data_IF_390305166260
#
_entry.id   IF_390305166260
#
_cell.length_a   1.000
_cell.length_b   1.000
_cell.length_c   1.000
_cell.angle_alpha   90.00
_cell.angle_beta   90.00
_cell.angle_gamma   90.00
#
_symmetry.space_group_name_H-M   'P 1'
#
loop_
_entity.id
_entity.type
_entity.pdbx_description
1 polymer ?
#
# COMPACT_ATOMS: atom_id res chain seq x y z
N UNK A 1 -10.85 15.76 -19.84
CA UNK A 1 -10.85 16.67 -19.01
C UNK A 1 -9.82 18.04 -19.88
N UNK A 2 -10.26 19.57 -19.63
CA UNK A 2 -9.24 19.85 -20.26
C UNK A 2 -7.79 20.40 -20.04
N UNK A 3 -7.57 19.70 -19.09
CA UNK A 3 -5.82 19.68 -18.91
C UNK A 3 -5.23 18.94 -20.02
N UNK A 4 -6.01 17.33 -19.66
CA UNK A 4 -5.54 16.17 -20.79
C UNK A 4 -5.61 16.97 -22.11
N UNK A 5 -6.19 17.91 -22.67
CA UNK A 5 -6.60 18.51 -24.02
C UNK A 5 -5.39 19.74 -23.94
N UNK A 6 -4.84 19.78 -23.25
CA UNK A 6 -3.61 21.34 -23.34
C UNK A 6 -2.65 20.82 -23.21
N UNK A 7 -2.36 19.45 -22.67
CA UNK A 7 -0.82 18.71 -21.85
C UNK A 7 -0.86 17.67 -22.05
N UNK A 8 -0.50 17.06 -23.28
CA UNK A 8 -0.02 15.66 -24.06
C UNK A 8 0.57 14.69 -22.83
N UNK A 9 1.41 15.36 -22.65
CA UNK A 9 1.94 14.66 -20.83
C UNK A 9 0.86 14.11 -19.70
N UNK A 10 0.11 15.07 -20.02
CA UNK A 10 -0.72 14.54 -18.86
C UNK A 10 -2.50 13.54 -19.15
N UNK A 11 -2.42 12.40 -18.74
CA UNK A 11 -3.28 11.32 -19.12
C UNK A 11 -3.95 11.24 -17.70
N UNK A 12 -5.16 10.83 -18.22
CA UNK A 12 -6.36 10.33 -17.08
C UNK A 12 -6.96 8.83 -17.17
N UNK A 13 -7.21 8.22 -16.43
CA UNK A 13 -7.58 6.75 -16.64
C UNK A 13 -8.83 7.06 -15.85
N UNK A 14 -10.11 6.69 -16.15
CA UNK A 14 -11.61 6.81 -16.32
C UNK A 14 -12.01 5.21 -15.84
N UNK A 15 -12.48 5.23 -14.32
CA UNK A 15 -13.35 3.80 -13.89
C UNK A 15 -14.83 3.55 -14.31
N UNK A 16 -14.92 2.51 -14.85
CA UNK A 16 -16.48 2.42 -14.88
C UNK A 16 -17.55 2.09 -13.40
N UNK A 17 -16.61 2.55 -12.06
CA UNK A 17 -16.79 2.53 -11.27
C UNK A 17 -15.40 2.27 -9.62
N UNK A 18 -16.12 3.15 -8.51
CA UNK A 18 -15.14 2.63 -7.65
C UNK A 18 -14.64 1.43 -7.44
N UNK A 19 -13.79 1.17 -7.42
CA UNK A 19 -12.54 0.11 -7.14
C UNK A 19 -11.70 0.19 -5.99
N UNK A 20 -11.92 0.68 -5.35
CA UNK A 20 -11.27 1.42 -3.81
C UNK A 20 -9.97 1.78 -4.11
N UNK A 21 -9.84 2.06 -3.11
CA UNK A 21 -8.30 2.86 -2.63
C UNK A 21 -6.79 2.04 -2.63
N UNK A 22 -7.19 0.49 -2.55
CA UNK A 22 -6.46 0.02 -3.80
C UNK A 22 -5.78 -0.45 -4.57
N UNK A 23 -7.06 -0.83 -5.87
CA UNK A 23 -7.34 -1.34 -7.29
C UNK A 23 -6.93 -0.13 -8.29
N UNK A 24 -7.63 1.34 -7.72
CA UNK A 24 -7.37 1.71 -8.23
C UNK A 24 -5.92 2.63 -8.94
N UNK A 25 -5.09 2.81 -7.86
CA UNK A 25 -3.51 3.10 -8.09
C UNK A 25 -3.07 2.30 -8.82
N UNK A 26 -2.82 0.85 -8.08
CA UNK A 26 -2.31 -0.10 -8.52
C UNK A 26 -2.86 -0.29 -10.11
N UNK A 27 -3.90 0.30 -10.55
CA UNK A 27 -3.93 0.03 -12.08
C UNK A 27 -3.47 1.00 -12.74
N UNK A 28 -3.21 1.85 -12.35
CA UNK A 28 -2.73 3.39 -12.57
C UNK A 28 -1.20 3.16 -12.75
N UNK A 29 -0.90 2.75 -11.86
CA UNK A 29 0.96 2.45 -11.57
C UNK A 29 1.19 1.55 -12.75
N UNK A 30 0.68 0.31 -13.10
CA UNK A 30 0.97 -0.92 -14.22
C UNK A 30 0.76 -0.41 -15.56
N UNK A 31 0.67 0.83 -15.61
CA UNK A 31 -0.05 1.51 -17.21
C UNK A 31 0.94 2.79 -17.57
N UNK A 32 2.17 2.78 -16.26
CA UNK A 32 2.66 3.80 -16.47
C UNK A 32 3.92 3.64 -17.32
N UNK A 33 4.59 4.16 -18.18
CA UNK A 33 5.68 3.71 -19.38
C UNK A 33 7.14 4.53 -19.13
N UNK A 34 7.05 5.45 -17.95
CA UNK A 34 8.09 6.03 -17.66
C UNK A 34 9.41 5.24 -17.22
N UNK A 35 10.61 5.55 -17.15
CA UNK A 35 11.76 4.80 -16.26
C UNK A 35 11.26 4.94 -14.69
N UNK A 36 10.86 5.72 -14.30
CA UNK A 36 10.27 5.37 -13.00
C UNK A 36 8.73 5.69 -12.74
N UNK A 37 8.13 5.26 -11.83
CA UNK A 37 6.89 5.22 -10.98
C UNK A 37 6.65 6.23 -9.84
N UNK A 38 6.38 7.40 -9.61
CA UNK A 38 6.01 8.00 -8.54
C UNK A 38 4.74 8.10 -7.80
N UNK A 39 4.21 7.51 -6.66
CA UNK A 39 2.90 7.39 -6.46
C UNK A 39 2.67 8.74 -5.49
N UNK A 40 1.23 9.52 -5.33
CA UNK A 40 1.01 10.89 -4.48
C UNK A 40 -0.29 10.55 -5.09
N UNK A 41 -0.81 10.71 -3.29
CA UNK A 41 -2.55 11.45 -3.24
C UNK A 41 -2.38 12.84 -3.32
N UNK A 42 -3.75 12.88 -3.99
CA UNK A 42 -4.19 14.46 -4.70
C UNK A 42 -4.54 14.97 -2.94
N UNK A 43 -4.26 14.45 -1.84
CA UNK A 43 -4.80 15.17 -0.90
C UNK A 43 -3.82 16.26 -0.37
N UNK A 44 -2.63 16.57 -0.96
CA UNK A 44 -1.33 17.63 -0.24
C UNK A 44 -1.22 16.94 0.99
N UNK A 45 -0.82 15.41 1.35
CA UNK A 45 -0.51 14.91 2.54
C UNK A 45 0.78 14.00 2.47
N UNK A 46 0.86 13.90 0.97
CA UNK A 46 2.07 13.85 0.63
C UNK A 46 2.55 15.08 0.15
N UNK A 47 4.10 14.89 0.46
CA UNK A 47 5.09 16.59 0.25
C UNK A 47 5.35 15.80 -1.27
N UNK A 48 5.11 17.01 -2.28
CA UNK A 48 5.81 16.81 -3.38
C UNK A 48 7.22 17.30 -3.40
N UNK A 49 7.63 17.99 -2.25
CA UNK A 49 9.48 18.06 -2.00
C UNK A 49 10.00 16.85 -1.84
N UNK A 50 9.42 15.83 -1.52
CA UNK A 50 10.12 14.63 -1.47
C UNK A 50 10.16 13.86 -2.94
N UNK A 51 9.22 14.65 -3.91
CA UNK A 51 10.20 14.05 -5.61
C UNK A 51 11.27 13.91 -5.54
N UNK A 52 11.71 15.01 -5.84
CA UNK A 52 13.74 15.03 -6.01
C UNK A 52 14.37 14.37 -5.06
N UNK A 53 13.83 14.29 -3.85
CA UNK A 53 15.03 13.40 -3.18
C UNK A 53 14.63 11.63 -3.31
N UNK A 54 13.57 11.16 -3.64
CA UNK A 54 13.07 9.83 -4.27
C UNK A 54 13.82 9.70 -5.51
N UNK A 55 14.04 10.32 -6.58
CA UNK A 55 14.73 10.82 -7.74
C UNK A 55 16.38 10.37 -7.56
N UNK A 56 16.73 11.32 -6.73
CA UNK A 56 18.22 11.39 -6.20
C UNK A 56 18.48 10.16 -5.52
N UNK A 57 17.95 9.28 -4.97
CA UNK A 57 17.97 7.88 -3.95
C UNK A 57 17.89 6.68 -5.61
N UNK A 58 16.98 6.93 -6.22
CA UNK A 58 16.82 6.25 -7.51
C UNK A 58 18.05 6.28 -8.50
N UNK A 59 18.59 7.50 -8.73
CA UNK A 59 19.99 7.29 -9.36
C UNK A 59 21.03 6.85 -8.57
N UNK A 60 21.05 6.51 -7.55
CA UNK A 60 22.21 5.91 -7.10
C UNK A 60 21.85 4.29 -6.90
N UNK A 61 20.79 3.68 -7.48
CA UNK A 61 20.74 2.74 -7.75
C UNK A 61 19.30 1.67 -7.18
N UNK A 62 18.56 2.19 -5.99
CA UNK A 62 17.28 1.95 -5.27
C UNK A 62 16.66 1.75 -6.07
N UNK A 63 16.00 1.02 -6.68
CA UNK A 63 14.88 0.70 -7.37
C UNK A 63 13.45 0.66 -6.64
N UNK A 64 13.53 1.11 -5.59
CA UNK A 64 12.28 1.00 -4.38
C UNK A 64 12.70 2.42 -3.44
N UNK A 65 11.88 3.00 -3.95
CA UNK A 65 12.23 4.48 -2.97
C UNK A 65 11.05 4.68 -1.83
N UNK A 66 10.62 4.87 -0.45
CA UNK A 66 9.36 4.84 -0.15
C UNK A 66 9.35 5.78 1.09
N UNK A 67 8.11 6.73 1.21
CA UNK A 67 8.39 7.94 1.61
C UNK A 67 7.70 6.97 3.13
N UNK A 68 8.05 7.15 4.38
CA UNK A 68 7.81 6.19 6.09
C UNK A 68 7.76 7.59 6.71
N UNK A 69 6.16 8.01 7.29
CA UNK A 69 6.44 8.60 8.24
C UNK A 69 6.54 8.91 9.25
N UNK A 70 7.32 9.92 9.89
CA UNK A 70 8.06 9.87 11.13
C UNK A 70 6.61 10.21 12.38
N UNK A 71 6.02 10.64 12.23
CA UNK A 71 4.69 11.13 13.23
C UNK A 71 3.68 10.57 12.95
N UNK A 72 2.86 10.01 13.27
CA UNK A 72 0.99 9.98 13.02
C UNK A 72 0.69 10.82 14.61
N UNK A 73 -0.46 12.37 14.64
CA UNK A 73 -1.10 12.36 15.32
C UNK A 73 -2.56 11.69 15.79
N UNK A 74 -2.04 10.63 16.01
CA UNK A 74 -3.76 9.53 15.92
C UNK A 74 -3.73 9.56 17.79
N UNK A 75 -4.98 8.96 17.99
CA UNK A 75 -5.91 9.42 19.07
C UNK A 75 -5.03 8.01 19.87
N UNK A 76 -4.45 8.01 21.05
CA UNK A 76 -3.84 6.48 21.53
C UNK A 76 -4.41 5.54 21.79
N UNK A 77 -5.97 5.43 22.05
CA UNK A 77 -6.56 4.24 21.95
C UNK A 77 -6.36 3.39 20.62
N UNK A 78 -6.55 4.47 19.20
CA UNK A 78 -6.05 4.27 17.81
C UNK A 78 -4.51 3.81 17.47
N UNK A 79 -3.94 4.27 18.31
CA UNK A 79 -2.70 3.67 18.45
C UNK A 79 -2.12 2.47 19.07
N UNK A 80 -2.80 2.29 19.68
CA UNK A 80 -2.61 1.03 20.72
C UNK A 80 -2.96 -0.07 20.04
N UNK A 81 -4.43 0.08 18.99
CA UNK A 81 -4.86 -0.97 18.27
C UNK A 81 -4.20 -1.53 17.14
N UNK A 82 -3.47 -0.16 16.37
CA UNK A 82 -2.55 -0.43 15.76
C UNK A 82 -1.53 -1.40 16.18
N UNK A 83 -0.75 -1.29 17.17
CA UNK A 83 0.37 -1.37 17.40
C UNK A 83 0.37 -3.14 18.21
N UNK A 84 -1.05 -3.37 18.38
CA UNK A 84 -1.36 -4.53 18.41
C UNK A 84 -1.57 -5.43 17.61
N UNK A 85 -2.74 -5.01 16.02
CA UNK A 85 -2.37 -5.41 15.17
C UNK A 85 -1.06 -6.07 14.26
N UNK A 86 -0.09 -4.54 13.85
CA UNK A 86 1.18 -4.98 13.72
C UNK A 86 1.97 -6.32 14.18
N UNK A 87 1.40 -5.72 15.67
CA UNK A 87 2.60 -7.11 16.34
C UNK A 87 1.85 -8.66 16.73
N UNK A 88 0.84 -8.61 16.19
CA UNK A 88 0.12 -10.10 15.96
C UNK A 88 0.41 -10.01 14.36
N UNK A 89 0.58 -9.05 13.65
CA UNK A 89 0.67 -9.85 12.19
C UNK A 89 1.88 -10.28 12.07
N UNK A 90 2.89 -9.30 12.73
CA UNK A 90 4.20 -9.84 12.62
C UNK A 90 4.87 -11.45 13.01
N UNK A 91 3.69 -11.57 14.04
CA UNK A 91 3.98 -13.01 14.53
C UNK A 91 3.56 -14.49 13.33
N UNK A 92 2.46 -13.94 13.00
CA UNK A 92 1.74 -14.48 12.16
C UNK A 92 2.09 -14.29 10.36
N UNK A 93 2.58 -13.19 9.93
CA UNK A 93 3.22 -13.47 8.72
C UNK A 93 4.37 -13.91 8.67
N UNK A 94 4.64 -14.78 7.33
CA UNK A 94 6.41 -14.44 7.12
C UNK A 94 6.85 -13.15 6.65
N UNK A 95 6.28 -12.00 6.57
CA UNK A 95 6.25 -10.86 5.89
C UNK A 95 6.64 -9.77 6.10
N UNK A 96 7.48 -9.56 6.56
CA UNK A 96 7.46 -8.07 7.71
C UNK A 96 6.84 -6.70 7.41
N UNK A 97 6.18 -6.59 7.43
CA UNK A 97 4.72 -5.42 6.96
C UNK A 97 5.42 -3.84 7.11
N UNK A 98 5.77 -3.18 6.39
CA UNK A 98 6.42 -1.54 6.94
C UNK A 98 5.83 -0.95 6.99
N UNK A 99 5.69 -0.46 8.40
CA UNK A 99 4.92 0.38 9.56
C UNK A 99 5.13 1.82 8.99
N UNK A 100 3.80 2.43 9.05
CA UNK A 100 3.75 3.84 8.90
C UNK A 100 3.92 4.38 7.39
N UNK A 101 4.47 3.17 6.34
CA UNK A 101 3.76 3.35 5.07
C UNK A 101 2.80 3.24 4.32
N UNK A 102 2.37 4.25 3.61
CA UNK A 102 1.04 4.51 2.62
C UNK A 102 1.28 3.81 0.58
N UNK A 103 1.75 3.73 0.99
CA UNK A 103 2.45 3.56 -0.74
C UNK A 103 2.91 5.00 -1.56
N UNK A 104 2.98 5.83 -0.68
CA UNK A 104 3.96 7.46 -1.20
C UNK A 104 5.35 6.93 -1.40
N UNK A 105 6.04 6.86 -2.80
CA UNK A 105 7.04 6.43 -3.00
C UNK A 105 7.70 5.97 -4.18
N UNK A 106 8.94 5.97 -5.01
CA UNK A 106 9.31 6.06 -6.42
C UNK A 106 9.60 4.66 -5.96
N UNK A 107 9.21 4.36 -7.56
CA UNK A 107 8.86 2.46 -7.86
C UNK A 107 9.62 2.56 -9.31
N UNK A 108 11.36 1.71 -9.26
CA UNK A 108 11.87 1.57 -10.99
C UNK A 108 11.00 0.76 -11.66
N UNK A 109 11.20 0.76 -12.94
CA UNK A 109 10.64 0.32 -14.09
C UNK A 109 10.51 -1.28 -14.41
N UNK A 110 11.58 -1.19 -13.39
CA UNK A 110 11.16 -3.19 -13.46
C UNK A 110 10.96 -3.91 -12.71
N UNK A 111 10.61 -3.00 -10.94
CA UNK A 111 9.37 -3.12 -9.97
C UNK A 111 8.23 -3.13 -10.93
N UNK A 112 7.75 -2.28 -11.32
CA UNK A 112 6.59 -2.14 -12.30
C UNK A 112 6.31 -3.44 -13.27
N UNK A 113 6.74 -3.43 -13.98
CA UNK A 113 7.09 -4.95 -14.75
C UNK A 113 6.95 -6.25 -13.90
N UNK A 114 7.57 -6.42 -12.38
CA UNK A 114 7.08 -7.43 -11.92
C UNK A 114 6.19 -7.33 -11.34
N UNK A 115 5.31 -5.94 -10.84
CA UNK A 115 3.69 -5.66 -10.49
C UNK A 115 2.65 -6.47 -11.68
N UNK A 116 3.18 -5.99 -12.92
CA UNK A 116 2.45 -6.57 -14.33
C UNK A 116 2.38 -7.97 -14.11
N UNK A 117 2.96 -8.73 -14.13
CA UNK A 117 3.62 -10.13 -14.04
C UNK A 117 2.91 -10.99 -13.12
N UNK A 118 2.79 -10.48 -12.01
CA UNK A 118 2.23 -10.98 -11.13
C UNK A 118 0.59 -11.44 -11.04
N UNK A 119 -0.10 -10.21 -12.03
CA UNK A 119 -1.33 -10.08 -12.12
C UNK A 119 -2.55 -10.27 -11.12
N UNK A 120 -2.18 -10.10 -10.00
CA UNK A 120 -2.89 -9.82 -8.91
C UNK A 120 -4.03 -9.28 -8.74
N UNK A 121 -5.14 -9.83 -8.77
CA UNK A 121 -6.57 -9.65 -8.49
C UNK A 121 -7.19 -8.72 -7.80
N UNK A 122 -6.65 -8.28 -6.37
CA UNK A 122 -6.84 -8.07 -5.30
C UNK A 122 -5.51 -7.44 -4.89
N UNK A 123 -4.42 -6.52 -5.47
CA UNK A 123 -3.81 -6.34 -4.94
C UNK A 123 -3.17 -5.47 -3.55
N UNK A 124 -2.49 -5.88 -2.87
CA UNK A 124 -2.18 -4.90 -1.85
C UNK A 124 -1.13 -4.23 -1.84
N UNK A 125 -0.31 -2.90 -2.66
CA UNK A 125 1.10 -2.98 -2.91
C UNK A 125 1.77 -2.97 -1.79
N UNK A 126 1.29 -2.49 -0.27
CA UNK A 126 2.28 -2.22 0.88
C UNK A 126 2.57 -3.37 1.30
N UNK A 127 2.17 -4.50 0.87
CA UNK A 127 2.50 -5.85 1.53
C UNK A 127 3.50 -6.48 0.20
N UNK A 128 3.06 -6.05 -1.18
CA UNK A 128 3.67 -6.85 -2.39
C UNK A 128 5.38 -5.45 -1.98
N UNK A 129 5.45 -4.78 -1.62
CA UNK A 129 6.87 -3.99 -1.91
C UNK A 129 7.47 -4.22 0.21
N UNK A 130 6.55 -4.89 1.02
CA UNK A 130 7.23 -5.37 1.62
C UNK A 130 7.98 -7.02 1.57
N UNK A 131 7.25 -7.79 0.96
CA UNK A 131 7.53 -8.89 0.07
C UNK A 131 9.14 -8.88 -0.65
N UNK A 132 8.54 -7.99 -1.68
CA UNK A 132 9.59 -7.98 -2.81
C UNK A 132 10.67 -6.83 -2.72
N UNK A 133 10.63 -6.35 -2.15
CA UNK A 133 11.31 -4.77 -2.20
C UNK A 133 12.31 -4.73 -0.91
N UNK A 134 13.46 -5.94 -0.19
CA UNK A 134 14.01 -5.96 0.67
C UNK A 134 14.79 -5.14 0.34
N UNK A 135 15.68 -4.76 -0.57
CA UNK A 135 16.48 -3.81 -0.78
C UNK A 135 15.99 -2.18 -1.19
N UNK A 136 15.19 -1.88 -0.62
CA UNK A 136 14.18 -0.53 -0.54
C UNK A 136 15.40 0.59 0.35
N UNK A 137 14.69 2.07 -0.03
CA UNK A 137 15.73 2.97 0.84
C UNK A 137 14.25 3.70 0.96
N UNK A 138 14.00 3.85 2.47
CA UNK A 138 13.34 4.59 3.41
C UNK A 138 13.52 5.99 3.40
N UNK A 139 12.82 7.19 3.19
CA UNK A 139 12.85 8.07 3.59
C UNK A 139 11.79 8.58 4.44
N UNK A 140 12.20 9.15 5.36
CA UNK A 140 11.21 9.50 6.66
C UNK A 140 10.84 11.25 6.64
N UNK A 141 9.36 11.40 6.53
CA UNK A 141 8.93 12.28 6.46
C UNK A 141 8.01 12.96 7.09
N UNK A 142 7.42 14.22 7.79
CA UNK A 142 6.39 14.63 8.63
C UNK A 142 4.98 14.72 7.58
N UNK A 143 3.85 14.03 8.02
CA UNK A 143 2.93 13.87 7.07
C UNK A 143 2.24 15.32 7.06
N UNK A 144 1.91 16.52 6.36
CA UNK A 144 0.99 17.57 6.59
C UNK A 144 -0.30 17.31 6.97
N UNK A 145 -0.81 18.07 7.69
CA UNK A 145 -2.15 18.30 7.33
C UNK A 145 -3.10 18.23 6.01
N UNK A 146 -4.11 17.58 6.01
CA UNK A 146 -5.10 17.04 4.65
C UNK A 146 -5.63 18.51 4.42
N UNK A 147 -5.61 19.77 3.59
CA UNK A 147 -5.89 20.76 3.26
C UNK A 147 -7.52 20.82 3.13
N UNK A 148 -8.00 20.25 2.10
CA UNK A 148 -9.47 19.95 2.33
C UNK A 148 -10.03 18.23 2.53
N UNK A 149 -11.36 18.52 2.56
CA UNK A 149 -12.34 17.36 2.24
C UNK A 149 -11.85 16.67 3.50
N UNK A 150 -12.88 15.77 3.71
CA UNK A 150 -12.84 14.96 4.83
C UNK A 150 -12.53 13.21 4.37
N UNK A 151 -11.86 12.48 5.47
CA UNK A 151 -11.49 11.13 5.06
C UNK A 151 -12.72 10.28 5.03
N UNK A 152 -13.05 9.32 4.19
CA UNK A 152 -14.13 8.74 3.68
C UNK A 152 -13.78 7.13 4.57
N UNK A 153 -12.66 7.17 5.04
CA UNK A 153 -12.34 5.81 5.78
C UNK A 153 -13.19 5.65 7.12
N UNK A 154 -14.24 4.90 7.08
CA UNK A 154 -14.61 4.14 8.34
C UNK A 154 -14.58 3.16 8.93
N UNK A 155 -15.28 2.94 10.17
CA UNK A 155 -14.60 1.09 11.21
C UNK A 155 -14.58 0.54 9.90
N UNK A 156 -15.36 0.23 8.96
CA UNK A 156 -15.64 -0.86 8.31
C UNK A 156 -14.68 -1.06 6.77
N UNK A 157 -14.15 0.23 6.47
CA UNK A 157 -12.90 0.20 5.57
C UNK A 157 -11.93 -0.03 6.09
N UNK A 158 -11.61 0.63 7.38
CA UNK A 158 -10.44 0.56 8.19
C UNK A 158 -10.34 -1.44 8.48
N UNK A 159 -11.40 -2.13 8.73
CA UNK A 159 -11.14 -3.35 9.09
C UNK A 159 -10.86 -4.38 7.44
N UNK A 160 -12.06 -3.98 6.27
CA UNK A 160 -11.80 -4.35 5.74
C UNK A 160 -10.46 -4.17 5.18
N UNK A 161 -9.22 -3.18 5.18
CA UNK A 161 -8.18 -3.45 4.92
C UNK A 161 -7.23 -3.74 5.62
N UNK A 162 -7.56 -4.35 7.32
CA UNK A 162 -7.06 -4.86 7.98
C UNK A 162 -7.20 -6.24 7.58
N UNK A 163 -8.24 -6.88 6.99
CA UNK A 163 -8.38 -8.41 7.02
C UNK A 163 -8.16 -8.26 5.38
N UNK A 164 -7.76 -7.53 4.37
CA UNK A 164 -7.19 -7.69 3.12
C UNK A 164 -5.69 -7.95 3.43
N UNK A 165 -5.00 -7.20 4.19
CA UNK A 165 -3.55 -7.62 4.85
C UNK A 165 -3.67 -8.83 5.44
N UNK A 166 -4.54 -9.21 6.27
CA UNK A 166 -4.22 -10.45 6.84
C UNK A 166 -4.50 -11.57 6.08
N UNK A 167 -5.58 -11.17 5.11
CA UNK A 167 -5.70 -12.99 4.40
C UNK A 167 -4.87 -12.94 3.23
N UNK A 168 -4.23 -12.16 3.04
CA UNK A 168 -3.31 -11.64 1.87
C UNK A 168 -1.60 -12.42 1.82
N UNK A 169 -1.25 -11.99 3.64
CA UNK A 169 0.17 -12.22 3.85
C UNK A 169 0.26 -13.28 5.36
N UNK A 170 -1.05 -13.58 5.39
CA UNK A 170 -0.97 -15.02 6.79
C UNK A 170 -2.05 -16.42 6.09
N UNK A 171 -1.27 -17.47 6.37
CA UNK A 171 -1.97 -18.91 6.54
C UNK A 171 -2.62 -19.30 7.63
N UNK A 172 -2.73 -18.51 8.70
CA UNK A 172 -3.28 -18.88 9.95
C UNK A 172 -5.22 -19.15 9.89
N UNK A 173 -5.91 -17.91 9.21
CA UNK A 173 -7.38 -17.78 9.17
C UNK A 173 -7.50 -18.73 8.62
N UNK A 174 -6.90 -19.19 7.69
CA UNK A 174 -6.82 -20.87 6.73
C UNK A 174 -6.61 -22.16 7.54
N UNK A 175 -5.75 -22.26 8.39
CA UNK A 175 -5.43 -23.36 9.28
C UNK A 175 -6.26 -23.74 10.17
N UNK A 176 -7.26 -22.37 11.25
CA UNK A 176 -7.79 -22.76 11.98
C UNK A 176 -9.36 -23.26 11.45
N UNK A 177 -9.23 -22.91 10.06
CA UNK A 177 -10.78 -23.43 9.84
C UNK A 177 -10.99 -24.87 9.51
N UNK A 178 -9.38 -25.16 8.65
CA UNK A 178 -9.01 -26.50 8.59
C UNK A 178 -8.91 -27.26 9.58
N UNK A 179 -8.09 -27.02 11.39
CA UNK A 179 -8.36 -27.23 12.41
C UNK A 179 -9.48 -27.49 13.00
N UNK A 180 -10.60 -26.98 12.66
CA UNK A 180 -12.10 -26.73 13.05
C UNK A 180 -12.52 -27.50 12.57
N UNK A 181 -12.60 -27.60 11.15
CA UNK A 181 -13.59 -28.60 10.54
C UNK A 181 -13.24 -29.90 10.94
N UNK A 182 -11.53 -30.56 11.26
CA UNK A 182 -11.04 -31.77 11.52
C UNK A 182 -11.93 -32.16 13.00
N UNK A 183 -11.99 -31.14 13.64
CA UNK A 183 -12.19 -31.18 15.25
C UNK A 183 -13.81 -31.54 15.22
N UNK A 184 -14.68 -31.00 14.84
CA UNK A 184 -15.94 -30.94 13.95
C UNK A 184 -16.41 -32.35 14.11
N UNK A 185 -15.32 -32.41 12.07
CA UNK A 185 -15.77 -33.86 12.03
C UNK A 185 -15.52 -35.14 13.02
N UNK A 186 -14.29 -35.02 13.83
CA UNK A 186 -13.80 -36.00 14.64
C UNK A 186 -15.07 -36.24 16.07
N UNK A 187 -15.68 -35.14 15.93
CA UNK A 187 -16.76 -35.49 17.10
C UNK A 187 -18.40 -35.46 16.73
N UNK A 188 -18.15 -35.80 15.34
CA UNK A 188 -19.49 -36.53 14.66
C UNK A 188 -19.76 -37.68 14.40
N UNK A 189 -18.44 -37.93 14.25
CA UNK A 189 -18.07 -39.79 14.59
C UNK A 189 -17.96 -40.46 16.03
#
# INVERSE_FOLDING_TARGET
>A
TDICAQDPKVKAIFNSKNFGQFNSPYYGMIHTTGDCTITICADFQDPVEMIPKFVAEWEKGYKIVIGKKTTSQENPVMYFLRDCYYKTIKKMSNVEMIEQFTGFGLYDKSFIQTLRDLHDPTPFLRGIVAELGPERKEIEYTQPKRRAGKTHNNWYSLFDAAMLSFTSYTKIGMRMAEFFGFFCAAVSF
#
